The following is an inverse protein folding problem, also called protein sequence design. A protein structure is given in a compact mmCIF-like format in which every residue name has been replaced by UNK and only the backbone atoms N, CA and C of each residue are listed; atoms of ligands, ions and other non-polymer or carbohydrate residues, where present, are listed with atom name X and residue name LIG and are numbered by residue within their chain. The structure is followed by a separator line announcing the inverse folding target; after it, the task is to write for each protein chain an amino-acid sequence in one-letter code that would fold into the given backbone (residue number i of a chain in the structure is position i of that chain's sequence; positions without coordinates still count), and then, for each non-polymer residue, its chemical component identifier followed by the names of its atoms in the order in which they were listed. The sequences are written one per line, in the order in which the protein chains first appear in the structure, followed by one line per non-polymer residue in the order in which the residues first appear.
data_IF_223383265566
#
_entry.id   IF_223383265566
#
_cell.length_a   1.000
_cell.length_b   1.000
_cell.length_c   1.000
_cell.angle_alpha   90.00
_cell.angle_beta   90.00
_cell.angle_gamma   90.00
#
_symmetry.space_group_name_H-M   'P 1'
#
loop_
_entity.id
_entity.type
_entity.pdbx_description
1 polymer ?
#
# COMPACT_ATOMS: atom_id res chain seq x y z
N UNK A 1 -48.87 -27.56 24.39
CA UNK A 1 -47.98 -26.52 24.90
C UNK A 1 -46.40 -26.64 23.83
N UNK A 2 -46.21 -27.54 23.61
CA UNK A 2 -45.11 -28.05 22.78
C UNK A 2 -44.63 -27.35 21.58
N UNK A 3 -45.54 -26.24 21.13
CA UNK A 3 -45.17 -25.32 20.11
C UNK A 3 -45.01 -23.97 20.67
N UNK A 4 -45.28 -23.59 21.90
CA UNK A 4 -44.63 -22.23 22.25
C UNK A 4 -43.01 -22.27 22.64
N UNK A 5 -42.77 -23.47 23.32
CA UNK A 5 -41.25 -24.09 23.48
C UNK A 5 -40.51 -23.94 22.03
N UNK A 6 -41.37 -24.64 21.06
CA UNK A 6 -40.28 -24.74 19.63
C UNK A 6 -40.16 -23.74 19.07
N UNK A 7 -40.94 -22.42 19.22
CA UNK A 7 -40.89 -20.84 18.94
C UNK A 7 -39.91 -19.89 19.26
N UNK A 8 -39.73 -20.85 21.12
CA UNK A 8 -39.14 -19.94 21.34
C UNK A 8 -37.64 -20.06 21.36
N UNK A 9 -37.60 -21.67 21.14
CA UNK A 9 -36.15 -22.50 20.28
C UNK A 9 -35.72 -21.50 19.28
N UNK A 10 -36.29 -21.60 18.10
CA UNK A 10 -36.05 -20.77 16.94
C UNK A 10 -35.74 -19.49 16.83
N UNK A 11 -36.43 -18.76 17.64
CA UNK A 11 -36.15 -17.15 18.16
C UNK A 11 -34.67 -17.18 18.52
N UNK A 12 -34.12 -17.84 19.52
CA UNK A 12 -32.91 -17.74 20.53
C UNK A 12 -32.03 -18.32 19.36
N UNK A 13 -32.24 -19.60 18.43
CA UNK A 13 -30.94 -19.55 17.49
C UNK A 13 -31.10 -18.97 16.82
N UNK A 14 -31.88 -17.91 16.03
CA UNK A 14 -31.87 -16.98 14.85
C UNK A 14 -31.03 -15.92 15.95
N UNK A 15 -31.41 -15.61 16.99
CA UNK A 15 -30.42 -14.36 17.66
C UNK A 15 -29.00 -14.63 17.84
N UNK A 16 -28.73 -15.58 18.56
CA UNK A 16 -27.13 -16.41 18.50
C UNK A 16 -26.48 -16.27 17.40
N UNK A 17 -27.20 -17.05 15.89
CA UNK A 17 -26.71 -16.78 14.63
C UNK A 17 -26.27 -15.22 14.29
N UNK A 18 -27.02 -14.61 14.26
CA UNK A 18 -26.64 -13.16 14.01
C UNK A 18 -25.92 -12.20 15.04
N UNK A 19 -25.89 -12.40 16.21
CA UNK A 19 -24.99 -12.20 16.96
C UNK A 19 -23.73 -12.70 17.06
N UNK A 20 -23.12 -13.86 15.74
CA UNK A 20 -22.10 -14.76 16.32
C UNK A 20 -21.85 -13.85 14.91
N UNK A 21 -22.24 -13.93 13.61
CA UNK A 21 -22.07 -13.19 12.39
C UNK A 21 -20.93 -12.21 12.41
N UNK A 22 -21.26 -11.31 13.29
CA UNK A 22 -20.28 -9.91 13.75
C UNK A 22 -18.70 -10.46 14.10
N UNK A 23 -18.40 -11.55 14.37
CA UNK A 23 -17.60 -12.75 14.78
C UNK A 23 -16.16 -12.85 13.29
N UNK A 24 -17.06 -12.83 12.74
CA UNK A 24 -16.49 -13.60 11.38
C UNK A 24 -16.71 -12.27 10.08
N UNK A 25 -17.09 -10.81 10.78
CA UNK A 25 -16.85 -10.21 10.07
C UNK A 25 -15.54 -9.26 10.22
N UNK A 26 -14.37 -9.15 9.65
CA UNK A 26 -13.30 -8.54 9.58
C UNK A 26 -13.65 -7.33 9.30
N UNK A 27 -13.10 -5.97 10.06
CA UNK A 27 -13.21 -4.22 10.13
C UNK A 27 -11.94 -4.23 8.78
N UNK A 28 -12.73 -3.93 7.76
CA UNK A 28 -11.82 -4.04 6.50
C UNK A 28 -11.68 -2.14 6.42
N UNK A 29 -10.49 -1.64 6.80
CA UNK A 29 -10.28 -0.19 6.35
C UNK A 29 -9.88 0.50 5.81
N UNK A 30 -10.55 1.35 5.04
CA UNK A 30 -10.86 2.07 4.10
C UNK A 30 -9.95 4.27 4.53
N UNK A 31 -8.94 4.06 4.04
CA UNK A 31 -8.19 5.27 4.23
C UNK A 31 -8.23 5.89 2.49
N UNK A 32 -8.47 7.32 2.60
CA UNK A 32 -8.35 8.05 1.08
C UNK A 32 -8.64 7.27 -0.14
N UNK A 33 -10.01 6.80 0.51
CA UNK A 33 -10.30 5.92 -0.83
C UNK A 33 -10.08 4.46 -1.39
N UNK A 34 -8.97 4.04 -0.24
CA UNK A 34 -8.20 2.84 -0.66
C UNK A 34 -8.44 1.60 0.29
N UNK A 35 -9.01 0.60 -0.10
CA UNK A 35 -8.93 -0.35 0.83
C UNK A 35 -7.56 -1.08 1.41
N UNK A 36 -7.06 -0.71 2.55
CA UNK A 36 -5.71 -1.24 2.96
C UNK A 36 -5.40 -2.50 3.25
N UNK A 37 -4.43 -3.18 2.76
CA UNK A 37 -4.03 -4.40 2.85
C UNK A 37 -3.98 -5.24 4.53
N UNK A 38 -3.54 -4.08 5.33
CA UNK A 38 -2.78 -3.98 6.62
C UNK A 38 -3.57 -3.17 7.67
N UNK A 39 -4.14 -3.82 8.70
CA UNK A 39 -4.23 -2.44 9.56
C UNK A 39 -3.06 -1.38 10.12
N UNK A 40 -1.54 -1.53 9.73
CA UNK A 40 -0.34 -0.68 9.84
C UNK A 40 0.04 -0.57 8.70
N UNK A 41 -0.66 -0.78 7.39
CA UNK A 41 0.02 -0.44 6.49
C UNK A 41 0.60 0.73 6.24
N UNK A 42 0.33 1.87 6.93
CA UNK A 42 0.71 2.92 6.75
C UNK A 42 1.82 3.54 7.65
N UNK A 43 2.44 2.43 8.66
CA UNK A 43 3.39 2.74 9.36
C UNK A 43 4.14 1.30 9.06
N UNK A 44 4.03 0.73 8.09
CA UNK A 44 5.11 -0.08 7.27
C UNK A 44 6.16 0.32 6.71
N UNK A 45 7.33 0.98 7.52
CA UNK A 45 8.77 1.92 6.81
C UNK A 45 9.02 0.71 5.43
N UNK A 46 8.52 -0.53 5.40
CA UNK A 46 9.27 -1.00 4.22
C UNK A 46 8.77 -0.69 3.01
N UNK A 47 8.34 0.23 2.87
CA UNK A 47 8.20 0.51 1.06
C UNK A 47 9.76 0.06 0.73
N UNK A 48 9.58 -0.70 -0.10
CA UNK A 48 11.10 -1.59 -0.44
C UNK A 48 11.95 -0.25 -1.06
N UNK A 49 12.73 0.29 -1.56
CA UNK A 49 13.33 1.45 -2.67
C UNK A 49 14.43 0.53 -2.80
N UNK A 50 14.61 -0.13 -4.19
CA UNK A 50 15.81 -1.03 -4.32
C UNK A 50 17.25 0.21 -3.91
N UNK A 51 18.17 -0.43 -3.83
CA UNK A 51 19.42 0.09 -3.58
C UNK A 51 19.89 1.04 -5.33
N UNK A 52 19.42 2.52 -5.44
CA UNK A 52 19.49 3.47 -6.00
C UNK A 52 21.78 2.77 -6.78
N UNK A 53 21.71 3.62 -7.90
CA UNK A 53 22.93 3.71 -8.66
C UNK A 53 24.34 3.75 -7.86
N UNK A 54 25.24 2.99 -7.64
CA UNK A 54 26.33 3.32 -7.10
C UNK A 54 26.98 4.76 -6.54
N UNK A 55 26.83 5.15 -8.36
CA UNK A 55 27.48 6.21 -8.41
C UNK A 55 26.28 7.38 -8.66
N UNK A 56 26.61 8.46 -7.73
CA UNK A 56 25.11 9.77 -7.84
C UNK A 56 25.48 10.67 -8.56
N UNK A 57 26.28 10.63 -9.61
CA UNK A 57 26.75 11.77 -9.62
C UNK A 57 26.42 12.23 -10.97
N UNK A 58 25.92 11.05 -11.95
CA UNK A 58 25.18 11.00 -13.39
C UNK A 58 25.30 11.99 -14.45
N UNK A 59 24.49 12.90 -13.80
CA UNK A 59 24.03 13.43 -14.90
C UNK A 59 25.22 14.83 -14.61
N UNK A 60 25.76 15.12 -13.54
CA UNK A 60 27.39 15.71 -13.37
C UNK A 60 28.18 15.66 -14.12
N UNK A 61 28.46 14.53 -14.52
CA UNK A 61 29.76 13.92 -15.48
C UNK A 61 29.27 13.92 -16.72
N UNK A 62 27.51 13.78 -16.93
CA UNK A 62 26.99 13.36 -18.27
C UNK A 62 27.19 15.44 -18.92
N UNK A 63 26.80 16.37 -18.06
CA UNK A 63 26.88 17.81 -18.10
C UNK A 63 28.33 18.24 -17.83
N UNK A 64 29.42 17.49 -17.18
CA UNK A 64 31.22 18.65 -17.43
C UNK A 64 31.74 17.56 -18.73
N UNK A 65 31.11 15.84 -19.47
CA UNK A 65 31.31 15.65 -20.86
C UNK A 65 30.98 16.70 -21.88
N UNK A 66 29.49 17.13 -21.84
CA UNK A 66 29.31 18.22 -22.71
C UNK A 66 29.75 19.35 -22.86
N UNK A 67 30.10 20.10 -21.66
CA UNK A 67 30.55 21.37 -21.75
C UNK A 67 32.30 21.29 -21.98
N UNK A 68 32.82 20.39 -21.81
CA UNK A 68 34.52 19.42 -22.35
C UNK A 68 33.82 19.42 -23.94
N UNK A 69 33.20 19.05 -24.52
CA UNK A 69 32.99 18.90 -26.08
C UNK A 69 32.57 19.98 -26.78
N UNK A 70 31.71 20.82 -26.15
CA UNK A 70 31.78 22.28 -26.70
C UNK A 70 32.91 23.21 -26.94
N UNK A 71 33.97 23.23 -25.43
CA UNK A 71 35.02 23.45 -25.59
C UNK A 71 36.08 23.35 -26.50
N UNK A 72 35.82 22.18 -27.02
CA UNK A 72 37.08 21.69 -27.72
C UNK A 72 36.74 21.57 -29.30
N UNK A 73 34.87 21.66 -29.43
CA UNK A 73 34.42 22.10 -30.55
C UNK A 73 35.04 22.98 -31.03
N UNK A 74 34.59 24.41 -30.35
CA UNK A 74 34.72 25.81 -30.24
C UNK A 74 36.22 26.17 -30.36
N UNK A 75 37.13 25.61 -29.81
CA UNK A 75 38.68 25.62 -30.19
C UNK A 75 39.44 24.64 -31.28
N UNK A 76 38.65 24.18 -32.20
CA UNK A 76 38.79 23.34 -33.34
C UNK A 76 38.47 23.94 -34.78
N UNK A 77 36.96 24.99 -34.32
CA UNK A 77 36.69 25.57 -35.16
C UNK A 77 37.02 27.19 -35.19
N UNK A 78 38.38 27.80 -34.64
CA UNK A 78 39.22 28.87 -35.48
C UNK A 78 40.33 28.14 -35.78
#
# INVERSE_FOLDING_TARGET
MKAATGRKQIVLSMLAAMASSALFTGCQTSIGGQTLPSATYLDDDVQYFPAGPEFKLSNQVAAARKYKLEQEQLKNGY
#
